data_IF_357606999307
#
_entry.id   IF_357606999307
#
_cell.length_a   1.000
_cell.length_b   1.000
_cell.length_c   1.000
_cell.angle_alpha   90.00
_cell.angle_beta   90.00
_cell.angle_gamma   90.00
#
_symmetry.space_group_name_H-M   'P 1'
#
loop_
_entity.id
_entity.type
_entity.pdbx_description
1 polymer ?
#
# COMPACT_ATOMS: atom_id res chain seq x y z
N UNK A 1 -22.01 -2.33 27.56
CA UNK A 1 -22.35 -3.52 28.62
C UNK A 1 -21.71 -5.10 28.01
N UNK A 2 -20.46 -5.41 28.29
CA UNK A 2 -19.83 -6.77 27.71
C UNK A 2 -21.12 -7.84 28.28
N UNK A 3 -21.42 -8.73 27.49
CA UNK A 3 -21.92 -9.95 27.39
C UNK A 3 -21.15 -10.57 28.00
N UNK A 4 -20.50 -10.95 29.86
CA UNK A 4 -19.53 -12.16 30.21
C UNK A 4 -20.70 -12.87 30.26
N UNK A 5 -20.75 -14.28 29.15
CA UNK A 5 -21.56 -15.59 29.71
C UNK A 5 -20.45 -16.59 30.13
N UNK A 6 -20.34 -16.88 31.52
CA UNK A 6 -19.40 -17.50 31.43
C UNK A 6 -20.50 -19.46 31.63
N UNK A 7 -19.58 -20.15 30.13
CA UNK A 7 -20.24 -20.80 29.64
C UNK A 7 -19.24 -21.94 31.02
N UNK A 8 -19.98 -22.78 31.22
CA UNK A 8 -19.39 -23.79 32.28
C UNK A 8 -18.58 -25.36 31.83
N UNK A 9 -17.55 -25.40 31.90
CA UNK A 9 -16.85 -26.58 31.32
C UNK A 9 -17.25 -28.23 31.62
N UNK A 10 -17.95 -28.69 30.29
CA UNK A 10 -18.44 -30.25 30.54
C UNK A 10 -17.42 -30.65 29.94
N UNK A 11 -17.14 -32.00 30.69
CA UNK A 11 -15.74 -33.15 29.73
C UNK A 11 -16.77 -33.26 28.14
N UNK A 12 -15.40 -33.50 27.37
CA UNK A 12 -16.02 -33.80 25.55
C UNK A 12 -16.58 -35.67 25.59
N UNK A 13 -16.41 -36.24 26.44
CA UNK A 13 -17.33 -37.56 26.48
C UNK A 13 -18.65 -37.38 26.48
N UNK A 14 -19.08 -36.41 27.20
CA UNK A 14 -20.79 -36.52 27.11
C UNK A 14 -21.38 -36.15 26.35
N UNK A 15 -20.92 -35.69 25.26
CA UNK A 15 -21.30 -35.01 23.98
C UNK A 15 -21.61 -36.22 22.70
N UNK A 16 -21.62 -37.50 22.99
CA UNK A 16 -21.23 -38.57 21.91
C UNK A 16 -22.60 -39.42 22.17
N UNK A 17 -22.76 -39.54 23.39
CA UNK A 17 -23.97 -40.06 23.78
C UNK A 17 -25.40 -39.94 24.21
N UNK A 18 -25.65 -38.71 23.82
CA UNK A 18 -27.07 -38.74 24.21
C UNK A 18 -28.17 -38.34 23.28
N UNK A 19 -29.13 -38.83 22.77
CA UNK A 19 -29.99 -38.65 22.00
C UNK A 19 -30.69 -37.58 22.22
N UNK A 20 -30.89 -36.50 21.69
CA UNK A 20 -31.95 -35.09 22.16
C UNK A 20 -33.18 -35.37 21.28
N UNK A 21 -34.13 -35.91 22.56
CA UNK A 21 -35.78 -35.61 22.19
C UNK A 21 -36.14 -34.15 22.14
N UNK A 22 -36.46 -34.01 20.71
CA UNK A 22 -37.79 -32.64 20.90
C UNK A 22 -38.64 -32.85 20.29
N UNK A 23 -39.80 -32.29 21.41
CA UNK A 23 -41.38 -32.36 20.90
C UNK A 23 -41.35 -34.06 20.95
N UNK A 24 -41.10 -35.01 21.65
CA UNK A 24 -41.30 -36.50 21.51
C UNK A 24 -40.57 -37.06 20.07
N UNK A 25 -39.84 -36.37 19.22
CA UNK A 25 -39.37 -36.89 18.28
C UNK A 25 -37.58 -37.23 18.41
N UNK A 26 -36.99 -38.50 18.29
CA UNK A 26 -35.92 -38.69 18.70
C UNK A 26 -35.15 -38.22 17.68
N UNK A 27 -34.16 -37.75 18.23
CA UNK A 27 -32.87 -37.37 16.81
C UNK A 27 -31.78 -37.94 16.77
N UNK A 28 -31.49 -38.58 15.83
CA UNK A 28 -29.73 -39.52 15.76
C UNK A 28 -29.03 -38.50 15.80
N UNK A 29 -27.69 -39.20 16.67
CA UNK A 29 -26.68 -38.17 16.52
C UNK A 29 -25.70 -36.87 15.99
N UNK A 30 -26.10 -36.62 14.97
CA UNK A 30 -25.92 -36.07 14.04
C UNK A 30 -26.54 -34.74 14.28
N UNK A 31 -27.87 -34.95 14.46
CA UNK A 31 -28.72 -33.64 14.77
C UNK A 31 -28.43 -33.32 16.40
N UNK A 32 -27.73 -34.15 17.33
CA UNK A 32 -27.47 -33.52 18.53
C UNK A 32 -26.48 -32.47 18.65
N UNK A 33 -25.52 -32.75 17.31
CA UNK A 33 -24.49 -31.52 17.24
C UNK A 33 -25.11 -29.93 16.99
N UNK A 34 -26.21 -30.23 16.38
CA UNK A 34 -26.79 -29.09 15.81
C UNK A 34 -27.79 -28.00 17.63
N UNK A 35 -28.16 -29.24 18.39
CA UNK A 35 -28.97 -29.06 19.66
C UNK A 35 -28.52 -29.16 20.59
N UNK A 36 -27.02 -29.91 21.24
CA UNK A 36 -26.48 -29.66 21.95
C UNK A 36 -25.66 -28.73 22.39
N UNK A 37 -25.12 -28.39 23.70
CA UNK A 37 -24.71 -27.48 23.89
C UNK A 37 -22.92 -27.51 23.72
N UNK A 38 -22.71 -26.41 22.92
CA UNK A 38 -20.79 -26.67 22.62
C UNK A 38 -20.25 -25.73 23.73
N UNK A 39 -19.17 -26.80 24.02
CA UNK A 39 -18.40 -25.91 25.24
C UNK A 39 -17.38 -25.46 24.17
N UNK A 40 -17.03 -24.01 24.66
CA UNK A 40 -15.93 -23.73 23.91
C UNK A 40 -14.75 -23.21 25.11
N UNK A 41 -13.71 -24.14 25.37
CA UNK A 41 -12.97 -24.52 26.10
C UNK A 41 -11.89 -23.93 26.17
N UNK A 42 -11.38 -22.51 25.21
CA UNK A 42 -10.22 -21.55 25.34
C UNK A 42 -10.78 -19.90 24.38
N UNK A 43 -11.59 -19.60 25.25
CA UNK A 43 -12.52 -18.23 24.61
C UNK A 43 -12.41 -17.04 25.63
N UNK A 44 -11.03 -16.29 24.88
CA UNK A 44 -10.38 -14.83 25.79
C UNK A 44 -10.74 -14.00 24.64
N UNK A 45 -11.56 -12.91 25.35
CA UNK A 45 -12.04 -11.96 24.47
C UNK A 45 -11.01 -10.63 24.07
N UNK A 46 -10.18 -10.26 25.09
CA UNK A 46 -9.25 -9.66 25.70
C UNK A 46 -8.34 -9.18 24.39
N UNK A 47 -8.08 -9.61 23.47
CA UNK A 47 -7.58 -9.90 21.88
C UNK A 47 -8.48 -8.33 21.75
N UNK A 48 -10.16 -9.05 21.59
CA UNK A 48 -11.11 -8.07 21.15
C UNK A 48 -11.43 -7.08 21.35
N UNK A 49 -10.77 -6.77 22.34
CA UNK A 49 -11.31 -5.68 23.25
C UNK A 49 -9.65 -4.65 23.51
N UNK A 50 -8.77 -4.99 23.36
CA UNK A 50 -7.63 -4.32 23.29
C UNK A 50 -7.52 -3.68 21.77
N UNK A 51 -7.65 -4.50 20.84
CA UNK A 51 -7.90 -3.90 19.69
C UNK A 51 -9.40 -2.59 19.21
N UNK A 52 -10.73 -2.98 19.74
CA UNK A 52 -11.54 -2.14 19.43
C UNK A 52 -11.53 -0.99 20.52
N UNK A 53 -10.70 -1.27 21.32
CA UNK A 53 -10.32 0.55 22.22
C UNK A 53 -9.30 1.19 21.42
N UNK A 54 -9.06 1.10 20.33
CA UNK A 54 -7.66 1.48 19.77
C UNK A 54 -8.38 2.02 18.66
N UNK A 55 -8.38 3.39 18.75
CA UNK A 55 -8.97 4.03 17.28
C UNK A 55 -8.68 3.58 16.00
N UNK A 56 -9.76 3.12 15.50
CA UNK A 56 -9.85 2.40 14.15
C UNK A 56 -9.98 0.92 14.21
N UNK A 57 -10.23 0.49 15.51
CA UNK A 57 -10.09 -0.76 15.68
C UNK A 57 -11.76 -1.28 16.16
N UNK A 58 -12.48 -0.14 15.86
CA UNK A 58 -13.85 -0.14 16.47
C UNK A 58 -14.68 -1.18 15.40
N UNK A 59 -14.79 -1.50 14.45
CA UNK A 59 -15.54 -2.31 13.61
C UNK A 59 -15.33 -4.16 13.54
N UNK A 60 -14.27 -4.18 14.11
CA UNK A 60 -13.34 -5.40 14.15
C UNK A 60 -14.65 -6.45 14.65
N UNK A 61 -15.87 -6.25 15.10
CA UNK A 61 -16.64 -7.21 16.05
C UNK A 61 -17.94 -6.97 15.43
N UNK A 62 -17.48 -6.29 14.24
CA UNK A 62 -19.55 -6.43 13.25
C UNK A 62 -19.50 -7.25 11.97
N UNK A 63 -18.25 -8.09 12.05
CA UNK A 63 -18.46 -8.86 11.06
C UNK A 63 -19.46 -10.26 11.46
N UNK A 64 -20.16 -10.51 10.17
CA UNK A 64 -21.23 -11.86 10.61
C UNK A 64 -21.30 -12.54 9.35
N UNK A 65 -20.04 -12.93 9.02
CA UNK A 65 -19.35 -13.70 8.32
C UNK A 65 -19.84 -14.00 6.99
N UNK A 66 -20.41 -13.18 6.05
CA UNK A 66 -20.53 -13.38 5.08
C UNK A 66 -19.86 -13.89 4.21
N UNK A 67 -18.90 -14.07 3.92
CA UNK A 67 -17.37 -14.45 2.87
C UNK A 67 -17.20 -13.45 2.28
N UNK A 68 -17.61 -12.53 1.40
CA UNK A 68 -17.19 -12.01 0.76
C UNK A 68 -16.19 -11.15 0.34
N UNK A 69 -15.61 -10.62 1.29
CA UNK A 69 -14.14 -10.41 1.53
C UNK A 69 -13.09 -11.26 0.94
N UNK A 70 -13.23 -12.72 1.17
CA UNK A 70 -12.69 -13.71 0.89
C UNK A 70 -11.98 -13.46 -0.82
N UNK A 71 -13.16 -13.56 -1.26
CA UNK A 71 -13.02 -13.62 -3.01
C UNK A 71 -12.35 -12.62 -3.78
N UNK A 72 -12.39 -11.16 -2.82
CA UNK A 72 -11.52 -10.02 -3.46
C UNK A 72 -9.83 -9.85 -3.03
N UNK A 73 -9.93 -10.75 -1.35
CA UNK A 73 -8.27 -10.24 -0.97
C UNK A 73 -7.55 -11.10 -1.22
N UNK A 74 -6.39 -10.28 -2.29
CA UNK A 74 -5.22 -10.56 -3.17
C UNK A 74 -4.26 -11.39 -2.25
N UNK A 75 -4.27 -11.88 -0.61
CA UNK A 75 -3.77 -12.35 -0.24
C UNK A 75 -4.09 -13.74 0.00
N UNK A 76 -5.77 -14.02 0.59
CA UNK A 76 -6.37 -15.29 0.18
C UNK A 76 -6.03 -16.19 -1.43
N UNK A 77 -5.97 -14.96 -2.07
CA UNK A 77 -5.84 -15.76 -3.51
C UNK A 77 -4.20 -16.44 -3.90
N UNK A 78 -3.50 -16.38 -2.77
CA UNK A 78 -2.32 -16.82 -3.09
C UNK A 78 -2.05 -17.41 -1.67
N UNK A 79 -3.03 -17.44 -0.82
CA UNK A 79 -2.16 -18.33 0.82
C UNK A 79 -3.47 -18.49 1.26
N UNK A 80 -3.34 -18.72 2.51
CA UNK A 80 -4.69 -19.39 3.17
C UNK A 80 -5.11 -18.54 4.40
N UNK A 81 -4.75 -16.74 3.91
CA UNK A 81 -5.26 -15.87 4.50
C UNK A 81 -6.44 -15.41 4.22
N UNK A 82 -7.44 -14.64 5.06
CA UNK A 82 -8.86 -13.89 4.47
C UNK A 82 -9.22 -13.33 5.52
N UNK A 83 -9.60 -11.97 5.06
CA UNK A 83 -10.13 -11.10 6.78
C UNK A 83 -11.73 -11.90 7.31
N UNK A 84 -12.12 -12.63 6.55
CA UNK A 84 -12.86 -13.23 7.22
C UNK A 84 -12.64 -14.60 8.46
N UNK A 85 -11.10 -15.03 7.90
CA UNK A 85 -10.48 -15.91 8.99
C UNK A 85 -9.93 -15.50 10.19
N UNK A 86 -9.54 -13.77 9.98
CA UNK A 86 -9.01 -12.96 11.04
C UNK A 86 -10.42 -12.93 12.21
N UNK A 87 -11.24 -12.60 11.50
CA UNK A 87 -12.70 -12.02 12.37
C UNK A 87 -13.31 -13.19 13.07
N UNK A 88 -13.13 -14.61 12.22
CA UNK A 88 -13.89 -15.07 13.40
C UNK A 88 -13.20 -16.01 14.02
N UNK A 89 -11.46 -15.94 13.92
CA UNK A 89 -10.48 -15.89 14.74
C UNK A 89 -10.99 -15.20 16.20
N UNK A 90 -10.72 -13.94 15.93
CA UNK A 90 -11.12 -12.90 17.30
C UNK A 90 -12.25 -13.27 17.64
N UNK A 91 -13.31 -13.63 16.93
CA UNK A 91 -14.54 -13.42 17.35
C UNK A 91 -14.88 -14.60 18.37
N UNK A 92 -13.75 -15.59 18.28
CA UNK A 92 -13.88 -16.85 19.17
C UNK A 92 -12.96 -16.76 19.87
N UNK A 93 -12.15 -15.89 20.50
CA UNK A 93 -11.12 -15.60 21.52
C UNK A 93 -10.07 -15.91 21.09
N UNK A 94 -9.56 -16.14 20.04
CA UNK A 94 -7.85 -16.95 19.42
C UNK A 94 -7.16 -15.37 19.17
N UNK A 95 -6.08 -15.11 19.67
CA UNK A 95 -5.51 -14.01 19.57
C UNK A 95 -4.66 -13.51 18.43
N UNK A 96 -4.87 -12.44 17.59
CA UNK A 96 -4.43 -12.15 16.73
C UNK A 96 -3.14 -11.23 16.15
N UNK A 97 -2.43 -11.25 17.70
CA UNK A 97 -1.89 -10.77 18.52
C UNK A 97 -0.25 -11.41 17.86
N UNK A 98 -0.71 -12.37 18.26
CA UNK A 98 0.55 -13.89 17.91
C UNK A 98 0.10 -14.51 16.51
N UNK A 99 -0.48 -13.86 15.25
CA UNK A 99 -0.86 -14.42 14.43
C UNK A 99 0.26 -14.13 13.25
N UNK A 100 1.24 -14.64 12.60
CA UNK A 100 1.68 -14.25 11.13
C UNK A 100 0.93 -13.52 10.26
N UNK A 101 -0.27 -13.72 10.15
CA UNK A 101 -1.39 -13.43 9.58
C UNK A 101 -1.50 -12.20 9.55
N UNK A 102 -1.18 -10.74 10.78
CA UNK A 102 -1.41 -9.57 11.35
C UNK A 102 -0.41 -8.97 10.22
N UNK A 103 0.64 -9.36 9.74
CA UNK A 103 1.51 -9.24 8.61
C UNK A 103 1.49 -8.78 7.38
N UNK A 104 0.68 -9.84 6.80
CA UNK A 104 0.28 -10.22 5.31
C UNK A 104 -0.34 -9.35 4.87
N UNK A 105 -1.51 -8.46 5.63
CA UNK A 105 -2.39 -7.44 5.48
C UNK A 105 -2.05 -6.38 4.57
N UNK A 106 -2.09 -6.15 2.88
CA UNK A 106 -1.74 -4.77 2.73
C UNK A 106 -2.12 -3.81 2.64
N UNK A 107 -3.52 -3.76 3.45
CA UNK A 107 -3.67 -2.46 3.89
C UNK A 107 -4.91 -1.82 2.53
N UNK A 108 -4.99 -3.07 1.22
CA UNK A 108 -5.40 -2.58 -0.20
C UNK A 108 -6.95 -2.32 -0.64
N UNK A 109 -7.93 -2.18 0.66
CA UNK A 109 -9.20 -1.78 0.48
C UNK A 109 -10.13 -2.32 -0.06
N UNK A 110 -9.68 -3.61 -0.87
CA UNK A 110 -10.67 -4.50 -1.93
C UNK A 110 -11.33 -5.11 -0.48
N UNK A 111 -11.43 -5.55 0.36
CA UNK A 111 -12.18 -6.17 1.50
C UNK A 111 -13.47 -5.08 1.68
N UNK A 112 -13.12 -3.52 2.36
CA UNK A 112 -13.33 -3.05 3.05
C UNK A 112 -14.74 -2.25 1.93
N UNK A 113 -14.70 -2.54 0.48
CA UNK A 113 -15.38 -2.25 -0.99
C UNK A 113 -16.23 -3.02 -1.20
N UNK A 114 -16.94 -4.33 -0.62
CA UNK A 114 -17.75 -5.24 -0.78
C UNK A 114 -18.23 -5.83 0.24
N UNK A 115 -18.12 -4.90 1.83
CA UNK A 115 -18.60 -5.23 2.70
C UNK A 115 -19.54 -4.74 3.32
N UNK A 116 -20.35 -5.33 3.53
CA UNK A 116 -22.04 -4.32 3.69
C UNK A 116 -22.76 -4.55 5.50
N UNK A 117 -20.78 -4.57 5.89
CA UNK A 117 -21.20 -4.35 7.38
C UNK A 117 -20.41 -2.94 7.24
N UNK A 118 -19.48 -2.58 6.40
CA UNK A 118 -18.46 -1.97 6.43
C UNK A 118 -17.28 -1.74 7.77
N UNK A 119 -16.96 -3.37 7.50
CA UNK A 119 -15.78 -3.52 8.35
C UNK A 119 -14.45 -3.18 8.07
N UNK A 120 -13.80 -2.12 8.53
CA UNK A 120 -12.30 -1.12 8.33
C UNK A 120 -11.46 -2.05 8.48
N UNK A 121 -10.75 -2.94 7.45
CA UNK A 121 -9.80 -3.81 7.47
C UNK A 121 -8.49 -2.82 7.76
N UNK A 122 -8.88 -1.55 6.85
CA UNK A 122 -7.63 -1.14 6.78
C UNK A 122 -6.89 0.03 7.87
N UNK A 123 -8.24 -0.03 8.81
CA UNK A 123 -7.96 0.79 9.75
C UNK A 123 -7.82 -0.48 11.25
N UNK A 124 -8.63 -1.32 11.48
CA UNK A 124 -7.86 -2.69 12.23
C UNK A 124 -7.14 -2.97 12.38
N UNK A 125 -6.17 -3.35 10.99
CA UNK A 125 -5.07 -3.84 11.08
C UNK A 125 -3.88 -3.07 11.38
N UNK A 126 -3.66 -1.86 11.30
CA UNK A 126 -2.46 -0.77 11.85
C UNK A 126 -2.91 -0.50 13.42
N UNK A 127 -4.17 -0.69 13.87
CA UNK A 127 -4.12 -1.18 15.12
C UNK A 127 -4.12 -2.01 15.92
N UNK A 128 -4.33 -3.26 15.24
CA UNK A 128 -4.10 -4.38 15.89
C UNK A 128 -2.61 -4.64 15.52
N UNK A 129 -1.81 -4.18 15.09
CA UNK A 129 -0.02 -3.92 15.15
C UNK A 129 0.47 -3.25 16.29
N UNK A 130 -0.71 -1.56 15.88
CA UNK A 130 0.08 -1.41 17.20
C UNK A 130 -0.33 -1.80 18.61
N UNK A 131 -1.32 -2.60 18.99
CA UNK A 131 -1.75 -3.17 19.89
C UNK A 131 -0.21 -4.51 20.15
N UNK A 132 0.09 -5.27 19.21
CA UNK A 132 0.99 -6.06 19.11
C UNK A 132 2.59 -5.66 19.63
N UNK A 133 2.74 -4.01 18.85
CA UNK A 133 4.19 -3.44 19.57
C UNK A 133 3.87 -3.10 20.49
N UNK A 134 2.55 -2.76 21.23
CA UNK A 134 2.79 -2.43 22.59
C UNK A 134 2.89 -3.16 23.52
N UNK A 135 2.34 -4.31 23.20
CA UNK A 135 2.50 -5.55 24.46
C UNK A 135 3.84 -6.16 24.03
N UNK A 136 4.85 -5.42 23.10
CA UNK A 136 6.20 -6.40 23.00
C UNK A 136 5.90 -7.42 22.22
N UNK A 137 5.06 -7.70 21.28
CA UNK A 137 5.03 -9.14 20.49
C UNK A 137 6.20 -8.85 19.63
N UNK A 138 6.73 -10.27 18.96
CA UNK A 138 7.67 -10.08 18.00
C UNK A 138 6.88 -10.15 16.73
N UNK A 139 7.66 -8.66 16.37
CA UNK A 139 7.55 -8.00 14.92
C UNK A 139 8.57 -8.53 14.16
N UNK A 140 8.36 -8.74 12.95
CA UNK A 140 8.93 -9.51 11.47
C UNK A 140 10.75 -8.66 11.83
N UNK A 141 11.09 -8.84 11.48
CA UNK A 141 12.88 -8.65 11.54
C UNK A 141 13.07 -7.37 10.61
N UNK A 142 12.47 -7.47 9.62
CA UNK A 142 12.92 -6.29 8.44
C UNK A 142 11.91 -5.33 8.42
N UNK A 143 10.63 -5.26 9.39
CA UNK A 143 10.16 -3.93 9.63
C UNK A 143 10.58 -3.73 10.84
N UNK A 144 11.20 -4.39 11.50
CA UNK A 144 12.17 -3.60 13.13
C UNK A 144 13.20 -2.76 12.19
N UNK A 145 13.80 -3.33 11.25
CA UNK A 145 15.24 -2.91 10.84
C UNK A 145 14.51 -1.54 9.64
N UNK A 146 13.53 -1.56 8.94
CA UNK A 146 12.81 -0.24 8.29
C UNK A 146 12.63 0.61 9.20
N UNK A 147 11.85 0.45 10.33
CA UNK A 147 11.69 1.15 11.79
C UNK A 147 12.88 2.29 12.27
N UNK A 148 13.95 1.20 12.43
CA UNK A 148 15.02 1.99 13.08
C UNK A 148 15.62 3.06 12.55
N UNK A 149 15.95 2.34 10.83
CA UNK A 149 16.22 3.50 10.04
C UNK A 149 15.59 4.39 9.71
N UNK A 150 14.36 4.40 9.67
CA UNK A 150 13.71 5.94 9.40
C UNK A 150 13.91 6.69 10.69
N UNK A 151 13.89 6.14 11.80
CA UNK A 151 13.77 7.15 13.06
C UNK A 151 15.66 7.68 12.96
N UNK A 152 17.00 6.42 12.71
CA UNK A 152 18.00 7.37 12.82
C UNK A 152 18.08 8.10 11.24
N UNK A 153 17.72 7.76 9.94
CA UNK A 153 18.44 8.16 8.51
C UNK A 153 17.07 8.98 7.81
N UNK A 154 16.52 9.48 8.60
CA UNK A 154 14.60 9.40 8.25
C UNK A 154 14.71 9.37 6.49
N UNK A 155 14.76 8.09 6.21
CA UNK A 155 14.33 6.44 5.67
C UNK A 155 14.44 5.47 5.86
N UNK A 156 13.57 5.04 5.37
CA UNK A 156 13.79 3.23 5.93
C UNK A 156 14.65 2.08 5.62
N UNK A 157 15.49 2.89 4.44
CA UNK A 157 16.30 2.10 3.36
C UNK A 157 17.33 1.92 4.40
N UNK A 158 17.91 2.89 5.31
CA UNK A 158 19.36 2.67 6.04
C UNK A 158 19.85 3.67 5.21
N UNK A 159 19.81 4.27 4.27
CA UNK A 159 20.89 5.00 3.61
C UNK A 159 21.56 6.44 3.95
N UNK A 160 22.38 7.01 3.64
CA UNK A 160 22.98 8.30 4.34
C UNK A 160 22.28 9.60 3.80
N UNK A 161 21.08 10.19 4.89
CA UNK A 161 20.61 11.18 4.51
C UNK A 161 21.58 12.41 3.15
N UNK A 162 22.63 12.63 3.38
CA UNK A 162 23.17 13.63 2.99
C UNK A 162 23.24 13.19 1.23
N UNK A 163 23.72 11.84 0.82
CA UNK A 163 22.73 11.31 -0.47
C UNK A 163 22.10 11.42 -1.25
N UNK A 164 21.05 12.09 -0.27
CA UNK A 164 19.29 11.48 -0.52
C UNK A 164 19.09 12.51 -1.81
N UNK A 165 20.31 13.36 -2.57
CA UNK A 165 20.18 14.65 -3.38
C UNK A 165 21.22 14.33 -4.73
N UNK A 166 21.65 13.27 -4.57
CA UNK A 166 23.47 12.54 -5.33
C UNK A 166 22.19 12.39 -6.65
N UNK A 167 21.26 11.69 -6.96
CA UNK A 167 20.56 11.46 -7.81
C UNK A 167 20.32 12.63 -9.18
N UNK A 168 20.77 13.82 -8.52
CA UNK A 168 20.49 15.35 -9.43
C UNK A 168 21.60 15.00 -10.53
N UNK A 169 22.71 14.53 -9.91
CA UNK A 169 23.72 14.90 -10.31
C UNK A 169 23.83 14.01 -11.95
N UNK A 170 22.74 13.26 -12.05
CA UNK A 170 22.74 12.57 -13.07
C UNK A 170 21.41 12.90 -14.52
N UNK A 171 20.96 13.80 -13.76
CA UNK A 171 19.21 14.24 -14.17
C UNK A 171 19.65 14.60 -15.62
N UNK A 172 20.35 15.76 -15.93
CA UNK A 172 20.97 16.35 -16.98
C UNK A 172 20.04 17.48 -17.50
N UNK A 173 19.45 17.73 -16.26
CA UNK A 173 18.71 19.27 -16.35
C UNK A 173 19.21 20.32 -14.76
N UNK A 174 18.58 20.87 -14.63
CA UNK A 174 19.12 21.79 -13.29
C UNK A 174 17.49 21.07 -12.95
N UNK A 175 17.95 20.84 -11.22
CA UNK A 175 16.82 20.79 -10.15
C UNK A 175 16.91 21.58 -9.17
N UNK A 176 16.21 22.76 -8.64
CA UNK A 176 16.80 23.72 -7.45
C UNK A 176 16.19 22.63 -6.30
N UNK A 177 17.05 23.07 -5.51
CA UNK A 177 16.87 23.20 -3.76
C UNK A 177 16.43 23.81 -3.24
N UNK A 178 15.55 23.75 -1.94
CA UNK A 178 14.20 24.89 -1.30
C UNK A 178 15.72 25.56 -0.62
N UNK A 179 16.69 24.83 0.14
CA UNK A 179 17.47 25.54 0.53
C UNK A 179 18.52 26.52 0.54
N UNK A 180 18.60 26.41 -1.32
CA UNK A 180 19.39 27.29 -1.70
C UNK A 180 18.73 28.36 -2.64
N UNK A 181 17.20 28.69 -2.39
CA UNK A 181 16.36 29.40 -3.33
C UNK A 181 15.95 30.70 -1.98
N UNK A 182 16.02 31.68 -2.49
CA UNK A 182 15.80 32.61 -1.46
C UNK A 182 13.92 33.45 -1.85
N UNK A 183 13.47 32.61 -2.42
CA UNK A 183 12.27 32.79 -3.68
C UNK A 183 11.01 31.48 -2.87
N UNK A 184 9.71 32.19 -2.93
CA UNK A 184 8.67 30.88 -3.50
C UNK A 184 9.11 29.96 -4.53
N UNK A 185 8.27 28.99 -4.80
CA UNK A 185 8.42 28.51 -6.05
C UNK A 185 6.81 28.10 -6.05
N UNK A 186 6.23 27.65 -7.38
CA UNK A 186 5.16 26.94 -7.69
C UNK A 186 5.13 25.93 -6.61
N UNK A 187 6.06 24.77 -7.26
CA UNK A 187 5.62 23.50 -6.66
C UNK A 187 6.93 23.32 -5.77
N UNK A 188 6.58 22.92 -4.64
CA UNK A 188 7.67 21.40 -3.56
C UNK A 188 7.28 20.22 -4.22
N UNK A 189 8.25 20.02 -5.27
CA UNK A 189 8.50 18.28 -5.57
C UNK A 189 8.95 17.58 -4.17
N UNK A 190 8.02 16.91 -3.49
CA UNK A 190 8.69 15.75 -2.24
C UNK A 190 8.44 14.63 -3.17
N UNK A 191 10.12 13.81 -3.54
CA UNK A 191 10.41 12.96 -4.17
C UNK A 191 10.21 11.86 -3.87
N UNK A 192 10.69 11.29 -2.34
CA UNK A 192 9.98 10.50 -1.63
C UNK A 192 11.93 9.06 -1.08
N UNK A 193 11.63 8.55 -0.80
CA UNK A 193 12.89 7.64 -0.10
C UNK A 193 13.49 7.17 -0.99
N UNK A 194 12.65 6.28 -2.18
CA UNK A 194 12.96 5.12 -2.47
C UNK A 194 13.43 5.80 -4.01
N UNK A 195 12.89 6.28 -4.96
CA UNK A 195 13.37 7.40 -6.06
C UNK A 195 14.94 8.42 -5.79
N UNK A 196 14.83 8.58 -4.65
CA UNK A 196 15.92 9.60 -3.75
C UNK A 196 17.49 8.81 -3.95
N UNK A 197 17.20 7.07 -3.69
CA UNK A 197 18.20 6.10 -2.88
C UNK A 197 18.61 4.76 -4.13
N UNK A 198 17.52 4.35 -4.41
CA UNK A 198 17.26 2.70 -5.41
C UNK A 198 17.62 3.36 -6.73
N UNK A 199 18.18 2.71 -7.54
CA UNK A 199 18.78 2.73 -9.23
C UNK A 199 17.58 3.29 -10.09
N UNK A 200 16.39 2.35 -10.08
CA UNK A 200 15.41 2.27 -10.97
C UNK A 200 14.50 3.17 -10.02
N UNK A 201 14.46 3.82 -8.47
CA UNK A 201 13.96 4.98 -8.50
C UNK A 201 14.22 6.50 -8.98
N UNK A 202 16.08 6.23 -9.06
CA UNK A 202 16.44 7.60 -9.48
C UNK A 202 16.19 7.71 -11.12
N UNK A 203 15.71 6.41 -11.85
CA UNK A 203 15.89 6.60 -13.44
C UNK A 203 14.27 7.14 -13.53
N UNK A 204 13.51 7.15 -13.05
CA UNK A 204 12.07 7.69 -12.93
C UNK A 204 11.86 8.93 -12.11
N UNK A 205 13.00 9.03 -11.02
CA UNK A 205 12.65 10.84 -10.80
C UNK A 205 13.47 11.98 -11.65
N UNK A 206 14.86 11.02 -12.29
CA UNK A 206 15.80 11.79 -13.35
C UNK A 206 14.62 11.90 -14.83
N UNK A 207 13.60 11.07 -15.01
CA UNK A 207 12.37 11.29 -16.49
C UNK A 207 11.81 12.20 -16.03
N UNK A 208 10.95 12.67 -14.77
CA UNK A 208 10.28 13.10 -14.12
C UNK A 208 10.48 14.86 -14.06
N UNK A 209 12.01 14.56 -13.76
CA UNK A 209 12.77 16.07 -13.54
C UNK A 209 13.39 16.84 -15.18
N UNK A 210 13.50 16.00 -15.77
CA UNK A 210 13.17 15.99 -17.23
C UNK A 210 12.22 17.03 -17.82
N UNK A 211 10.94 16.20 -17.36
CA UNK A 211 9.75 16.43 -18.09
C UNK A 211 9.16 17.79 -17.31
N UNK A 212 9.57 17.76 -16.27
CA UNK A 212 9.33 19.14 -15.12
C UNK A 212 9.86 20.87 -15.93
N UNK A 213 11.59 19.99 -16.41
CA UNK A 213 12.08 21.19 -16.97
C UNK A 213 11.64 21.45 -17.92
N UNK A 214 11.07 20.55 -19.65
CA UNK A 214 10.46 20.59 -20.90
C UNK A 214 9.45 21.13 -20.49
N UNK A 215 8.39 21.47 -19.49
CA UNK A 215 7.37 21.68 -19.08
C UNK A 215 7.27 23.49 -18.95
N UNK A 216 8.94 24.06 -18.48
CA UNK A 216 8.83 25.10 -17.41
C UNK A 216 8.15 25.03 -16.36
N UNK A 217 8.52 24.09 -15.57
CA UNK A 217 7.58 24.02 -13.94
C UNK A 217 8.71 24.78 -13.35
N UNK A 218 8.52 25.86 -12.60
CA UNK A 218 8.82 26.37 -11.21
C UNK A 218 9.33 25.68 -9.76
N UNK A 219 9.79 24.44 -10.10
CA UNK A 219 9.63 23.56 -8.89
C UNK A 219 11.44 23.55 -7.98
N UNK A 220 11.02 22.99 -7.02
CA UNK A 220 12.28 22.94 -6.36
C UNK A 220 11.44 21.58 -5.55
N UNK A 221 13.01 20.90 -5.06
CA UNK A 221 12.49 20.15 -3.97
C UNK A 221 13.48 20.43 -2.55
N UNK A 222 13.47 19.66 -1.68
CA UNK A 222 14.11 19.67 -0.38
C UNK A 222 15.34 19.03 0.03
N UNK A 223 15.54 17.88 -0.89
CA UNK A 223 16.68 17.25 -0.85
C UNK A 223 16.98 16.61 0.38
N UNK A 224 18.20 16.87 0.68
CA UNK A 224 18.85 16.87 2.05
C UNK A 224 17.78 16.84 3.42
N UNK A 225 17.02 17.57 3.35
CA UNK A 225 16.22 17.72 4.72
C UNK A 225 15.41 17.47 4.57
N UNK A 226 14.82 16.23 3.39
CA UNK A 226 13.33 15.64 3.02
C UNK A 226 13.31 14.24 3.82
N UNK A 227 12.36 14.12 4.72
CA UNK A 227 12.22 12.75 5.61
C UNK A 227 10.70 11.84 4.83
N UNK A 228 11.37 10.40 5.08
CA UNK A 228 10.39 9.65 4.90
C UNK A 228 8.89 10.02 5.79
N UNK A 229 7.67 10.13 4.78
CA UNK A 229 6.34 10.65 4.91
C UNK A 229 5.64 9.98 6.04
N UNK A 230 6.23 8.49 6.76
CA UNK A 230 5.30 7.81 7.57
C UNK A 230 4.03 7.02 7.25
N UNK A 231 4.06 7.09 6.23
CA UNK A 231 2.64 6.25 5.66
C UNK A 231 2.57 4.74 5.76
N UNK A 232 3.42 4.61 5.21
CA UNK A 232 3.50 3.26 5.36
C UNK A 232 4.13 2.33 6.69
N UNK A 233 5.12 3.06 7.36
CA UNK A 233 5.50 3.01 8.80
C UNK A 233 4.46 3.25 9.84
N UNK A 234 3.45 4.03 9.75
CA UNK A 234 1.73 4.22 10.57
C UNK A 234 1.00 3.06 10.08
N UNK A 235 1.13 2.27 8.78
CA UNK A 235 -0.01 1.28 8.38
C UNK A 235 0.75 -0.53 8.51
N UNK A 236 2.09 0.21 9.20
CA UNK A 236 2.89 -1.45 9.52
C UNK A 236 2.83 -0.73 11.15
N UNK A 237 2.03 -0.06 11.93
CA UNK A 237 1.54 -0.20 13.46
C UNK A 237 2.51 0.22 14.14
N UNK A 238 3.57 1.60 13.67
CA UNK A 238 4.62 2.47 14.21
C UNK A 238 4.09 3.77 14.33
N UNK A 239 3.12 3.87 14.99
CA UNK A 239 2.30 5.29 15.09
C UNK A 239 3.29 6.58 15.51
N UNK A 240 3.51 6.29 16.81
CA UNK A 240 4.49 7.05 17.46
C UNK A 240 6.04 7.74 16.49
N UNK A 241 6.86 6.59 15.68
CA UNK A 241 7.39 7.12 14.76
C UNK A 241 7.34 7.83 13.43
N UNK A 242 5.30 7.01 12.95
CA UNK A 242 5.14 8.08 11.77
C UNK A 242 4.28 9.50 12.32
N UNK A 243 3.77 9.65 13.63
CA UNK A 243 3.52 10.78 14.17
C UNK A 243 4.65 11.88 14.10
N UNK A 244 5.78 11.13 14.79
CA UNK A 244 7.17 12.08 14.91
C UNK A 244 7.63 12.61 13.41
N UNK A 245 7.96 12.00 12.24
CA UNK A 245 8.37 11.79 10.92
C UNK A 245 7.63 13.11 10.03
N UNK A 246 5.76 13.06 10.57
CA UNK A 246 4.54 13.91 9.95
C UNK A 246 4.85 15.22 10.31
N UNK A 247 5.45 15.66 11.75
CA UNK A 247 5.69 16.65 12.86
C UNK A 247 6.98 17.58 12.09
N UNK A 248 8.09 16.28 11.53
CA UNK A 248 9.32 17.15 11.42
C UNK A 248 9.51 17.35 9.81
N UNK A 249 8.40 16.88 9.36
CA UNK A 249 8.07 17.24 7.79
C UNK A 249 7.49 18.12 7.55
N UNK A 250 6.35 18.65 8.78
CA UNK A 250 5.70 19.73 8.59
C UNK A 250 6.08 21.13 9.03
N UNK A 251 7.30 20.66 9.91
CA UNK A 251 8.26 21.77 9.85
C UNK A 251 9.29 22.19 9.46
N UNK A 252 9.70 21.18 8.31
CA UNK A 252 10.65 21.46 7.39
C UNK A 252 10.14 22.41 6.40
N UNK A 253 8.75 21.91 6.00
CA UNK A 253 8.11 22.60 5.08
C UNK A 253 7.05 24.13 5.56
N UNK A 254 7.26 24.23 6.52
CA UNK A 254 6.76 25.75 7.34
C UNK A 254 8.08 26.42 6.70
N UNK A 255 9.63 26.19 6.57
CA UNK A 255 10.50 27.02 6.66
C UNK A 255 10.31 27.44 4.43
N UNK A 256 9.68 27.05 4.25
CA UNK A 256 9.56 27.43 2.87
C UNK A 256 7.98 27.84 2.27
N UNK A 257 8.41 28.63 1.39
CA UNK A 257 7.26 29.54 0.16
C UNK A 257 6.71 28.18 -0.80
N UNK A 258 6.07 27.68 -0.85
CA UNK A 258 5.21 26.78 -2.38
C UNK A 258 3.55 27.08 -2.30
N UNK A 259 2.97 26.81 -3.83
CA UNK A 259 1.69 27.11 -3.31
C UNK A 259 1.21 25.62 -3.85
N UNK A 260 1.63 24.59 -4.09
CA UNK A 260 1.06 23.08 -4.42
C UNK A 260 2.65 22.50 -3.81
N UNK A 261 2.10 21.20 -3.16
CA UNK A 261 2.86 19.64 -2.92
C UNK A 261 2.83 19.01 -4.03
N UNK A 262 3.86 18.74 -5.00
CA UNK A 262 3.59 17.41 -5.97
C UNK A 262 4.50 16.34 -5.39
N UNK A 263 3.41 15.05 -5.31
CA UNK A 263 4.30 13.75 -5.09
C UNK A 263 4.83 12.71 -5.93
N UNK A 264 5.66 11.54 -5.97
CA UNK A 264 5.83 10.99 -6.93
C UNK A 264 4.93 9.95 -6.39
N UNK A 265 4.91 9.51 -5.39
CA UNK A 265 4.15 7.81 -4.69
C UNK A 265 3.14 8.15 -4.26
N UNK A 266 1.85 7.16 -4.47
CA UNK A 266 1.02 7.33 -4.27
C UNK A 266 0.59 7.04 -2.54
N UNK A 267 1.85 6.42 -1.79
CA UNK A 267 1.32 6.61 -0.36
C UNK A 267 1.91 7.87 0.36
N UNK A 268 2.50 8.73 -0.25
CA UNK A 268 3.27 10.39 -0.22
C UNK A 268 1.68 11.14 -0.32
N UNK A 269 1.35 10.48 -1.70
CA UNK A 269 -0.24 11.37 -1.87
C UNK A 269 -1.18 10.89 -0.76
N UNK A 270 -1.43 10.13 -0.21
CA UNK A 270 -2.22 9.51 0.45
C UNK A 270 -2.08 9.96 2.09
N UNK A 271 -0.58 9.99 2.46
CA UNK A 271 -0.12 10.79 3.83
C UNK A 271 -0.22 12.16 3.54
N UNK A 272 0.01 13.11 2.81
CA UNK A 272 0.16 14.49 2.95
C UNK A 272 -1.50 15.29 2.15
N UNK A 273 -1.96 14.35 1.98
CA UNK A 273 -3.77 14.66 1.61
C UNK A 273 -4.66 14.09 3.03
N UNK A 274 -4.37 12.53 3.32
CA UNK A 274 -5.02 12.46 4.26
C UNK A 274 -5.06 12.00 5.82
N UNK A 275 -3.73 12.42 5.90
CA UNK A 275 -3.15 12.15 7.29
C UNK A 275 -2.50 13.57 7.95
N UNK A 276 -1.67 14.22 6.93
CA UNK A 276 -0.90 15.22 7.87
C UNK A 276 -1.92 16.75 8.03
N UNK A 277 -2.99 16.57 7.37
CA UNK A 277 -4.34 17.63 8.05
C UNK A 277 -4.47 17.23 9.47
N UNK A 278 -4.58 15.99 9.99
CA UNK A 278 -5.00 15.14 11.21
C UNK A 278 -3.41 15.86 12.35
N UNK A 279 -2.55 16.41 11.76
CA UNK A 279 -1.33 17.02 12.99
C UNK A 279 -1.32 18.69 12.13
N UNK A 280 -2.03 19.31 11.72
CA UNK A 280 -2.20 20.63 11.38
C UNK A 280 -0.95 21.06 9.89
N UNK A 281 -1.11 19.57 8.71
CA UNK A 281 -0.28 20.03 7.44
C UNK A 281 -1.15 20.24 6.49
N UNK A 282 -1.53 21.26 6.73
CA UNK A 282 -2.55 21.45 5.35
C UNK A 282 -2.21 21.83 3.68
N UNK A 283 -2.14 21.24 2.66
CA UNK A 283 -1.26 21.60 1.19
C UNK A 283 -2.46 21.24 0.32
N UNK A 284 -2.23 21.59 -1.01
CA UNK A 284 -2.76 21.44 -1.90
C UNK A 284 -1.87 20.07 -2.86
N UNK A 285 -2.33 19.08 -2.56
CA UNK A 285 -1.43 17.64 -2.80
C UNK A 285 -1.78 17.32 -3.98
N UNK A 286 -1.15 16.85 -5.10
CA UNK A 286 -1.11 16.24 -6.31
C UNK A 286 -0.24 15.28 -6.20
N UNK A 287 -0.50 14.12 -6.77
CA UNK A 287 0.39 12.80 -7.65
C UNK A 287 0.75 13.62 -8.88
N UNK A 288 2.11 13.08 -9.37
CA UNK A 288 2.95 13.83 -10.45
C UNK A 288 1.71 13.64 -11.48
N UNK A 289 0.82 12.39 -11.89
CA UNK A 289 0.51 12.27 -13.14
C UNK A 289 -0.81 13.16 -13.13
N UNK A 290 -1.48 13.77 -11.95
CA UNK A 290 -2.88 14.46 -11.78
C UNK A 290 -1.80 15.83 -12.40
N UNK A 291 -0.82 16.43 -11.95
CA UNK A 291 -0.05 17.67 -12.29
C UNK A 291 0.08 17.06 -13.66
N UNK A 292 1.15 16.32 -14.47
CA UNK A 292 0.98 16.21 -15.42
C UNK A 292 -0.13 16.31 -16.94
N UNK A 293 -1.44 16.16 -16.41
CA UNK A 293 -2.63 15.83 -16.97
C UNK A 293 -2.86 17.15 -17.02
N UNK A 294 -2.83 18.28 -15.76
CA UNK A 294 -3.23 19.36 -16.28
C UNK A 294 -2.59 20.44 -17.21
N UNK A 295 -1.10 19.88 -17.36
CA UNK A 295 -0.10 20.64 -18.71
C UNK A 295 0.18 19.48 -19.89
N UNK A 296 -1.13 18.55 -20.23
CA UNK A 296 -1.42 17.32 -21.19
C UNK A 296 -0.81 17.81 -22.46
N UNK A 297 -1.97 19.32 -23.03
CA UNK A 297 -1.33 19.48 -24.22
C UNK A 297 -0.18 19.66 -24.78
N UNK A 298 0.89 20.55 -23.63
CA UNK A 298 2.14 21.37 -23.22
C UNK A 298 2.94 19.80 -23.90
N UNK A 299 2.32 18.88 -23.00
CA UNK A 299 3.50 17.73 -22.78
C UNK A 299 3.61 16.79 -24.35
N UNK A 300 2.13 16.84 -24.64
CA UNK A 300 1.83 16.18 -26.04
C UNK A 300 2.78 16.74 -27.06
N UNK A 301 2.75 18.06 -26.87
CA UNK A 301 3.54 18.89 -28.13
C UNK A 301 4.94 18.51 -28.26
N UNK A 302 5.60 18.26 -26.83
CA UNK A 302 6.86 17.70 -26.61
C UNK A 302 7.33 16.50 -26.82
N UNK A 303 6.19 15.51 -27.09
CA UNK A 303 6.09 13.94 -27.02
C UNK A 303 6.33 13.52 -28.67
N UNK A 304 7.39 13.65 -29.47
CA UNK A 304 7.55 13.98 -30.59
C UNK A 304 7.80 12.79 -31.42
N UNK A 305 9.12 11.78 -30.13
CA UNK A 305 9.12 10.65 -30.13
C UNK A 305 7.97 9.75 -30.59
N UNK A 306 8.11 8.16 -31.55
CA UNK A 306 7.38 7.68 -31.49
C UNK A 306 7.96 6.24 -30.94
N UNK A 307 6.99 5.91 -29.56
CA UNK A 307 7.44 4.38 -28.48
C UNK A 307 6.13 3.70 -29.25
N UNK A 308 6.25 2.84 -30.43
CA UNK A 308 5.53 1.65 -30.70
C UNK A 308 5.35 0.55 -29.84
N UNK A 309 4.84 0.53 -28.49
CA UNK A 309 4.76 -0.41 -27.53
C UNK A 309 3.44 -0.72 -27.25
N UNK A 310 2.84 -2.03 -27.09
CA UNK A 310 1.63 -2.20 -26.42
C UNK A 310 1.79 -2.22 -25.06
N UNK A 311 1.25 -1.90 -24.03
CA UNK A 311 1.56 -1.45 -22.64
C UNK A 311 0.33 -2.11 -21.59
N UNK A 312 0.18 -2.28 -20.34
CA UNK A 312 -0.92 -2.64 -19.84
C UNK A 312 -0.58 -2.17 -18.35
N UNK A 313 -1.99 -1.37 -17.81
CA UNK A 313 -1.24 -0.60 -16.23
C UNK A 313 -2.06 -1.36 -15.16
N UNK A 314 -0.92 -1.26 -14.03
CA UNK A 314 -1.13 -1.38 -13.05
C UNK A 314 -1.63 0.25 -11.97
N UNK A 315 -2.65 -0.59 -11.47
CA UNK A 315 -3.52 0.68 -10.11
C UNK A 315 -2.94 0.29 -9.19
N UNK A 316 -2.08 1.41 -8.64
CA UNK A 316 -1.91 1.46 -7.13
C UNK A 316 -3.00 1.59 -6.65
N UNK A 317 -3.06 0.93 -5.42
CA UNK A 317 -4.33 0.65 -4.34
C UNK A 317 -4.69 2.17 -3.74
N UNK A 318 -2.64 3.00 -3.69
CA UNK A 318 -3.21 4.01 -2.41
C UNK A 318 -3.38 5.33 -2.90
N UNK A 319 -3.24 5.43 -4.60
CA UNK A 319 -3.52 5.93 -5.26
C UNK A 319 -5.15 6.10 -6.06
N UNK A 320 -5.66 4.75 -6.18
CA UNK A 320 -6.65 4.20 -7.02
C UNK A 320 -7.87 4.35 -5.95
N UNK A 321 -8.06 2.87 -5.45
CA UNK A 321 -9.15 2.59 -4.22
C UNK A 321 -9.23 3.59 -2.97
N UNK A 322 -8.22 4.31 -2.58
CA UNK A 322 -8.22 4.98 -1.84
C UNK A 322 -8.34 6.08 -2.05
N UNK A 323 -7.72 6.72 -2.99
CA UNK A 323 -8.13 8.40 -3.32
C UNK A 323 -8.79 8.65 -4.68
N UNK A 324 -9.33 7.36 -5.28
CA UNK A 324 -10.32 7.67 -6.21
C UNK A 324 -9.43 8.17 -7.83
N UNK A 325 -8.28 8.06 -7.95
CA UNK A 325 -7.52 8.59 -9.16
C UNK A 325 -7.10 7.08 -9.83
N UNK A 326 -8.38 6.92 -10.66
CA UNK A 326 -8.09 6.43 -12.28
C UNK A 326 -7.90 6.41 -13.16
N UNK A 327 -7.80 7.83 -13.64
CA UNK A 327 -7.72 8.21 -15.27
C UNK A 327 -6.25 8.79 -15.32
N UNK A 328 -6.09 9.68 -14.34
CA UNK A 328 -4.62 10.49 -14.87
C UNK A 328 -3.62 9.93 -15.54
N UNK A 329 -3.07 9.02 -14.64
CA UNK A 329 -2.34 7.36 -15.31
C UNK A 329 -2.92 7.44 -16.89
N UNK A 330 -3.94 6.75 -16.74
CA UNK A 330 -4.56 6.25 -18.10
C UNK A 330 -4.75 7.42 -19.24
N UNK A 331 -4.77 8.74 -18.90
CA UNK A 331 -4.80 9.79 -20.09
C UNK A 331 -3.44 10.27 -20.51
N UNK A 332 -2.36 10.46 -19.26
CA UNK A 332 -0.98 10.34 -19.59
C UNK A 332 -0.59 9.05 -20.84
N UNK A 333 -0.91 8.08 -21.15
CA UNK A 333 -0.75 6.50 -21.10
C UNK A 333 -0.95 7.05 -22.71
N UNK A 334 -2.15 6.98 -22.90
CA UNK A 334 -2.88 7.04 -24.21
C UNK A 334 -2.61 8.74 -24.92
N UNK A 335 -1.53 9.83 -24.69
CA UNK A 335 -1.29 10.59 -25.08
C UNK A 335 -0.19 10.47 -25.83
N UNK A 336 0.81 9.18 -24.92
CA UNK A 336 2.18 8.83 -25.46
C UNK A 336 1.92 8.54 -27.18
N UNK A 337 2.94 9.23 -28.02
CA UNK A 337 2.52 8.31 -29.61
C UNK A 337 3.21 7.29 -29.38
N UNK A 338 2.09 6.44 -30.49
CA UNK A 338 2.48 4.61 -30.32
C UNK A 338 2.20 3.48 -29.21
N UNK A 339 2.13 4.20 -27.98
CA UNK A 339 1.99 3.19 -27.22
C UNK A 339 -0.14 2.62 -27.35
N UNK A 340 0.01 1.71 -27.15
CA UNK A 340 -1.25 0.96 -27.42
C UNK A 340 -1.88 0.62 -25.70
N UNK A 341 -3.03 0.91 -24.87
CA UNK A 341 -3.34 0.71 -23.57
C UNK A 341 -3.99 -0.45 -23.53
N UNK A 342 -3.59 -1.92 -23.28
CA UNK A 342 -4.81 -2.32 -22.73
C UNK A 342 -4.69 -2.98 -21.30
N UNK A 343 -6.22 -3.30 -20.82
CA UNK A 343 -6.05 -3.45 -19.23
C UNK A 343 -6.31 -4.68 -19.26
N UNK A 344 -5.73 -4.96 -17.59
CA UNK A 344 -5.74 -6.29 -17.17
C UNK A 344 -6.92 -6.33 -17.14
N UNK A 345 -7.71 -8.04 -16.79
CA UNK A 345 -9.01 -8.43 -15.98
C UNK A 345 -9.70 -7.54 -14.86
N UNK A 346 -8.51 -7.41 -13.66
CA UNK A 346 -8.82 -6.77 -12.89
C UNK A 346 -7.88 -5.44 -12.87
N UNK A 347 -8.75 -4.34 -12.85
CA UNK A 347 -8.14 -2.63 -13.04
C UNK A 347 -9.03 -1.95 -12.37
N UNK A 348 -8.77 -0.75 -12.67
CA UNK A 348 -9.23 0.21 -11.63
C UNK A 348 -9.62 -0.25 -9.73
N UNK A 349 -11.07 -0.33 -9.84
CA UNK A 349 -11.57 -0.24 -8.24
C UNK A 349 -11.17 -1.75 -8.55
N UNK A 350 -11.09 -2.72 -9.14
CA UNK A 350 -11.12 -4.28 -8.89
C UNK A 350 -9.43 -4.49 -8.97
N UNK A 351 -8.94 -3.87 -9.21
CA UNK A 351 -7.33 -4.08 -9.26
C UNK A 351 -6.44 -4.89 -8.19
N UNK A 352 -5.61 -5.48 -9.02
CA UNK A 352 -4.90 -6.60 -7.92
C UNK A 352 -4.27 -5.82 -7.15
N UNK A 353 -3.40 -6.52 -5.92
CA UNK A 353 -2.70 -5.74 -5.10
C UNK A 353 -1.08 -6.25 -5.57
N UNK A 354 -0.34 -5.18 -5.58
CA UNK A 354 1.08 -5.34 -5.87
C UNK A 354 1.95 -6.12 -4.42
N UNK A 355 1.38 -5.98 -3.69
CA UNK A 355 2.22 -6.50 -2.29
C UNK A 355 2.40 -5.77 -1.42
N UNK A 356 3.09 -3.98 -1.78
CA UNK A 356 3.58 -3.47 -1.01
C UNK A 356 2.98 -2.44 0.19
N UNK A 357 1.82 -2.08 0.03
CA UNK A 357 1.15 -1.65 0.77
C UNK A 357 1.29 -2.27 2.48
N UNK A 358 0.86 -1.61 3.86
CA UNK A 358 0.76 -2.46 4.62
C UNK A 358 2.15 -2.57 5.21
N UNK A 359 3.52 -2.06 4.89
CA UNK A 359 4.53 -2.40 5.06
C UNK A 359 5.21 -3.56 4.29
N UNK A 360 4.20 -3.78 3.91
CA UNK A 360 4.24 -5.41 2.93
C UNK A 360 5.86 -5.28 1.97
N UNK A 361 6.32 -3.89 1.54
CA UNK A 361 7.17 -3.58 0.36
C UNK A 361 8.79 -4.03 1.56
N UNK A 362 8.83 -4.14 2.91
CA UNK A 362 10.03 -4.65 3.49
C UNK A 362 9.58 -6.45 3.71
N UNK A 363 8.51 -6.68 3.43
CA UNK A 363 8.38 -8.15 3.74
C UNK A 363 8.05 -9.16 2.89
N UNK A 364 9.22 -8.93 1.94
CA UNK A 364 8.99 -10.27 1.25
C UNK A 364 9.85 -11.80 1.29
N UNK A 365 10.63 -11.77 2.05
CA UNK A 365 10.72 -13.00 2.90
C UNK A 365 9.84 -13.33 3.56
N UNK A 366 9.47 -12.98 4.68
CA UNK A 366 8.54 -13.37 5.45
C UNK A 366 7.42 -13.47 4.72
N UNK A 367 6.39 -13.03 3.24
CA UNK A 367 5.40 -13.19 3.12
C UNK A 367 5.96 -14.73 1.82
N UNK A 368 6.71 -15.24 1.89
CA UNK A 368 7.44 -16.26 0.85
C UNK A 368 6.62 -17.55 1.87
N UNK A 369 6.96 -17.38 3.55
CA UNK A 369 6.87 -18.33 4.35
C UNK A 369 5.49 -18.72 4.13
N UNK A 370 4.38 -17.59 3.95
CA UNK A 370 2.61 -17.85 4.34
C UNK A 370 2.17 -17.65 2.88
N UNK A 371 2.81 -17.55 1.74
CA UNK A 371 1.73 -17.99 0.58
C UNK A 371 2.38 -19.13 -0.26
N UNK A 372 2.06 -18.95 -1.51
CA UNK A 372 2.54 -19.98 -2.54
C UNK A 372 3.04 -19.24 -3.19
N UNK A 373 2.71 -17.84 -3.50
CA UNK A 373 3.98 -16.62 -4.77
C UNK A 373 3.94 -15.45 -4.04
N UNK A 374 4.09 -14.33 -4.05
CA UNK A 374 4.01 -12.90 -3.98
C UNK A 374 2.94 -12.09 -4.80
N UNK A 375 1.68 -11.72 -4.59
CA UNK A 375 1.26 -10.58 -4.68
C UNK A 375 1.92 -10.12 -6.57
N UNK A 376 3.25 -9.14 -6.38
CA UNK A 376 3.82 -9.11 -7.54
C UNK A 376 3.67 -10.28 -8.77
N UNK A 377 4.15 -11.19 -8.23
CA UNK A 377 4.02 -12.37 -8.93
C UNK A 377 2.67 -12.99 -9.76
N UNK A 378 1.51 -12.64 -8.71
CA UNK A 378 0.26 -13.50 -9.22
C UNK A 378 -0.03 -11.60 -10.19
N UNK A 379 0.25 -10.49 -10.28
CA UNK A 379 0.66 -9.55 -10.85
C UNK A 379 0.92 -9.25 -12.26
N UNK A 380 2.34 -9.74 -12.01
CA UNK A 380 2.78 -10.14 -13.41
C UNK A 380 2.39 -11.65 -14.38
N UNK A 381 1.94 -12.14 -13.90
CA UNK A 381 1.08 -13.26 -14.74
C UNK A 381 -0.30 -12.79 -15.48
N UNK A 382 -0.86 -11.61 -14.67
CA UNK A 382 -2.22 -10.97 -15.23
C UNK A 382 -1.42 -10.34 -16.55
N UNK A 383 -0.78 -9.59 -16.37
CA UNK A 383 -0.34 -8.68 -17.13
C UNK A 383 0.57 -9.30 -18.56
N UNK A 384 1.33 -10.32 -17.92
CA UNK A 384 1.77 -11.02 -19.21
C UNK A 384 0.30 -11.77 -19.94
N UNK A 385 -0.26 -12.23 -19.49
CA UNK A 385 -1.57 -12.71 -20.25
C UNK A 385 -2.64 -11.88 -20.93
N UNK A 386 -2.50 -10.21 -20.60
CA UNK A 386 -3.35 -9.52 -21.55
C UNK A 386 -2.33 -9.75 -23.04
N UNK A 387 -1.18 -10.14 -23.33
CA UNK A 387 -0.61 -9.83 -24.46
C UNK A 387 0.33 -8.95 -24.37
N UNK A 388 0.33 -7.66 -23.36
CA UNK A 388 1.46 -6.44 -23.34
C UNK A 388 2.88 -6.85 -23.55
N UNK A 389 3.94 -6.03 -23.56
CA UNK A 389 4.96 -5.79 -23.69
C UNK A 389 5.55 -5.20 -22.69
N UNK A 390 5.02 -4.36 -22.04
CA UNK A 390 4.95 -3.30 -20.52
C UNK A 390 4.17 -3.59 -19.77
N UNK A 391 4.70 -3.56 -18.64
CA UNK A 391 3.93 -3.16 -17.59
C UNK A 391 4.29 -1.57 -16.81
N UNK A 392 3.31 -0.76 -17.11
CA UNK A 392 3.15 0.79 -17.23
C UNK A 392 2.84 1.07 -15.48
N UNK A 393 3.73 1.60 -14.38
CA UNK A 393 3.38 1.89 -13.31
C UNK A 393 3.76 3.41 -12.78
N UNK A 394 3.12 4.00 -11.64
CA UNK A 394 3.36 4.95 -11.24
C UNK A 394 2.91 5.11 -9.80
N UNK A 395 4.09 3.83 -9.02
CA UNK A 395 4.60 4.19 -7.92
C UNK A 395 5.81 3.45 -8.08
N UNK A 396 6.72 4.57 -7.65
CA UNK A 396 8.49 4.08 -7.59
C UNK A 396 9.17 2.85 -7.21
N UNK A 397 8.13 2.48 -5.78
CA UNK A 397 8.62 1.50 -5.37
C UNK A 397 8.16 0.12 -6.03
N UNK A 398 7.32 0.12 -7.12
CA UNK A 398 6.89 -1.45 -7.81
C UNK A 398 7.90 -1.03 -8.85
N UNK A 399 8.47 -0.45 -9.14
CA UNK A 399 9.52 -0.42 -10.46
C UNK A 399 10.34 -1.85 -9.98
N UNK A 400 10.79 -1.92 -8.99
CA UNK A 400 11.70 -3.09 -8.53
C UNK A 400 11.00 -4.54 -7.86
N UNK A 401 10.11 -4.16 -7.65
CA UNK A 401 8.97 -5.41 -6.82
C UNK A 401 8.69 -5.90 -8.39
N UNK A 402 8.10 -5.10 -9.32
CA UNK A 402 7.67 -5.86 -10.37
C UNK A 402 8.67 -6.50 -11.49
N UNK A 403 10.04 -6.02 -11.53
CA UNK A 403 10.88 -6.56 -12.22
C UNK A 403 11.17 -7.65 -11.31
N UNK A 404 11.17 -8.08 -10.44
CA UNK A 404 11.53 -8.82 -9.54
C UNK A 404 10.57 -9.97 -10.06
N UNK A 405 9.22 -9.76 -9.70
CA UNK A 405 8.44 -10.29 -10.53
C UNK A 405 8.82 -10.87 -11.56
N UNK A 406 8.98 -10.30 -12.51
CA UNK A 406 8.78 -10.72 -14.17
C UNK A 406 10.00 -12.04 -14.02
N UNK A 407 11.24 -11.45 -13.25
CA UNK A 407 11.88 -12.89 -13.58
C UNK A 407 11.88 -13.88 -12.41
N UNK A 408 10.98 -13.98 -11.28
CA UNK A 408 10.73 -15.06 -10.67
C UNK A 408 9.22 -15.62 -11.11
N UNK A 409 8.79 -15.03 -12.57
CA UNK A 409 7.81 -15.84 -12.96
C UNK A 409 7.94 -16.19 -14.58
N UNK A 410 9.93 -16.23 -14.34
CA UNK A 410 9.91 -16.63 -16.04
C UNK A 410 9.50 -16.00 -17.28
N UNK A 411 9.68 -14.77 -17.16
CA UNK A 411 8.81 -13.67 -17.89
C UNK A 411 9.83 -12.23 -18.54
N UNK A 412 11.38 -12.98 -17.98
CA UNK A 412 12.10 -11.84 -18.78
C UNK A 412 12.17 -12.44 -20.47
N UNK A 413 12.32 -10.50 -20.71
CA UNK A 413 12.26 -10.72 -22.14
C UNK A 413 10.90 -10.30 -23.06
N UNK A 414 9.93 -10.64 -22.44
CA UNK A 414 8.21 -10.96 -22.40
C UNK A 414 7.52 -9.55 -21.91
N UNK A 415 7.82 -8.93 -20.90
CA UNK A 415 7.66 -8.12 -20.33
C UNK A 415 8.19 -7.03 -19.59
N UNK A 416 8.61 -5.84 -19.98
CA UNK A 416 9.13 -4.50 -19.77
C UNK A 416 8.85 -3.90 -18.38
N UNK A 417 8.94 -3.31 -17.47
CA UNK A 417 8.33 -2.56 -15.95
C UNK A 417 8.60 -0.99 -16.51
N UNK A 418 8.07 0.03 -16.59
CA UNK A 418 8.60 1.18 -16.69
C UNK A 418 7.50 2.08 -15.93
N UNK A 419 8.28 3.13 -15.22
CA UNK A 419 7.53 4.26 -14.83
C UNK A 419 6.97 5.42 -15.85
N UNK A 420 5.73 5.31 -15.82
CA UNK A 420 5.04 6.60 -16.89
C UNK A 420 5.71 7.60 -16.98
N UNK A 421 6.88 8.20 -15.90
CA UNK A 421 7.25 9.39 -16.39
C UNK A 421 8.64 9.05 -17.58
N UNK A 422 9.19 7.74 -16.98
CA UNK A 422 10.20 6.61 -18.36
C UNK A 422 9.25 7.20 -19.25
N UNK A 423 8.41 6.34 -19.59
CA UNK A 423 7.91 6.08 -20.85
C UNK A 423 7.43 7.90 -21.57
N UNK A 424 6.91 8.23 -20.81
CA UNK A 424 6.82 10.21 -21.44
C UNK A 424 8.06 10.92 -21.90
N UNK A 425 9.05 10.69 -20.75
CA UNK A 425 10.15 10.77 -20.91
C UNK A 425 11.11 10.45 -22.50
N UNK A 426 10.87 8.94 -22.83
CA UNK A 426 11.24 7.85 -23.77
C UNK A 426 10.45 8.87 -25.32
N UNK A 427 9.79 9.59 -25.12
CA UNK A 427 8.60 9.88 -26.47
C UNK A 427 8.97 11.95 -26.47
N UNK A 428 9.93 12.12 -25.70
CA UNK A 428 10.14 13.27 -25.81
C UNK A 428 10.96 13.51 -26.82
N UNK A 429 11.75 14.96 -26.70
CA UNK A 429 12.63 15.03 -27.97
C UNK A 429 13.58 15.09 -27.05
N UNK A 430 15.16 14.82 -27.02
CA UNK A 430 15.76 14.91 -26.85
C UNK A 430 16.29 16.39 -27.22
N UNK A 431 16.41 16.97 -26.03
CA UNK A 431 17.38 18.19 -26.37
C UNK A 431 18.90 18.08 -26.86
N UNK A 432 19.50 18.49 -27.92
CA UNK A 432 20.62 17.77 -28.54
C UNK A 432 21.41 18.61 -27.35
#
# INVERSE_FOLDING_TARGET
>A
MAYKQSYGKQPPEVLEKEHAVVEGIDLPGHWNRMFGTRVITDYDLSTLDQITDLPGGESLGWCYQCAKCIGVCPVDIVGDYGPRKIHRDVQRGISLLDDPNLWLCTTCMNCLRVCPKVVDMIQIMPAAREAAINEGKAIPPELQKAFEAADRYGNPLGENPRKRAEWIKGAGVPVPLMAGLKRPVDILWYVGSYPSYHPRGIDAARALARIFHALGVDFAILGVEEKEDGDSIRLAGEKGLAEKLTEENIKIFGKYKFNRLVVFGPHEYNAFKNEYPKHGGTYEVLHYTQFLVEHLDRLSALMVQHVPRTVTYHDPCYLSRHNGEYEAPRRLLRAIPGITLVEMPRNRENGYCCGGGGGGMWLDSFSRDYTKMRLSDRRVIEAVETGAQGLAICCPYEVSRFEDAVKATGNEGRLDVRDIAELIDAAMTKSA
#
